data_IF_853539663601
#
_entry.id   IF_853539663601
#
_cell.length_a   1.000
_cell.length_b   1.000
_cell.length_c   1.000
_cell.angle_alpha   90.00
_cell.angle_beta   90.00
_cell.angle_gamma   90.00
#
_symmetry.space_group_name_H-M   'P 1'
#
loop_
_entity.id
_entity.type
_entity.pdbx_description
1 polymer ?
#
# COMPACT_ATOMS: atom_id res chain seq x y z
N UNK A 1 -52.95 -44.69 2.42
CA UNK A 1 -53.33 -43.89 3.30
C UNK A 1 -51.72 -43.41 4.04
N UNK A 2 -51.17 -42.04 3.59
CA UNK A 2 -52.07 -40.74 3.02
C UNK A 2 -51.39 -39.66 1.86
N UNK A 3 -51.70 -39.29 1.13
CA UNK A 3 -51.25 -38.25 0.14
C UNK A 3 -51.00 -36.93 0.44
N UNK A 4 -49.62 -36.86 -0.19
CA UNK A 4 -49.24 -34.97 -0.39
C UNK A 4 -48.15 -34.98 -1.07
N UNK A 5 -47.80 -35.15 -2.69
CA UNK A 5 -47.68 -34.20 -3.33
C UNK A 5 -47.71 -32.83 -3.25
N UNK A 6 -46.72 -32.22 -3.63
CA UNK A 6 -46.20 -31.83 -5.07
C UNK A 6 -44.68 -30.95 -4.40
N UNK A 7 -43.64 -30.90 -4.86
CA UNK A 7 -43.15 -29.99 -6.06
C UNK A 7 -41.71 -30.48 -6.50
N UNK A 8 -41.44 -30.91 -7.40
CA UNK A 8 -40.36 -30.36 -8.02
C UNK A 8 -39.42 -29.02 -8.62
N UNK A 9 -38.68 -28.38 -7.77
CA UNK A 9 -37.89 -26.97 -8.52
C UNK A 9 -36.30 -27.04 -8.48
N UNK A 10 -35.95 -27.20 -9.94
CA UNK A 10 -34.49 -26.81 -9.93
C UNK A 10 -34.59 -25.18 -9.82
N UNK A 11 -33.12 -25.21 -9.94
CA UNK A 11 -32.64 -23.45 -9.86
C UNK A 11 -32.70 -23.38 -8.18
N UNK A 12 -31.82 -22.81 -7.41
CA UNK A 12 -30.59 -21.51 -7.65
C UNK A 12 -29.36 -22.13 -7.36
N UNK A 13 -28.89 -22.01 -8.53
CA UNK A 13 -27.30 -21.63 -9.04
C UNK A 13 -26.88 -20.21 -8.48
N UNK A 14 -26.07 -19.88 -7.14
CA UNK A 14 -25.70 -19.05 -7.33
C UNK A 14 -24.24 -19.71 -5.86
N UNK A 15 -23.76 -18.96 -6.68
CA UNK A 15 -22.11 -19.17 -6.01
C UNK A 15 -21.93 -19.08 -4.62
N UNK A 16 -21.52 -20.44 -3.81
CA UNK A 16 -20.57 -20.40 -2.90
C UNK A 16 -19.08 -20.60 -3.34
N UNK A 17 -18.79 -19.54 -4.55
CA UNK A 17 -17.61 -18.93 -4.54
C UNK A 17 -17.47 -18.21 -3.54
N UNK A 18 -17.03 -19.07 -2.48
CA UNK A 18 -16.74 -18.52 -1.48
C UNK A 18 -15.38 -17.49 -2.00
N UNK A 19 -15.58 -16.31 -1.38
CA UNK A 19 -14.63 -14.96 -1.88
C UNK A 19 -13.79 -15.05 -2.83
N UNK A 20 -13.22 -15.61 -4.00
CA UNK A 20 -12.02 -15.43 -4.46
C UNK A 20 -11.79 -14.01 -4.21
N UNK A 21 -11.19 -13.73 -3.12
CA UNK A 21 -9.65 -12.93 -2.64
C UNK A 21 -8.55 -13.46 -3.09
N UNK A 22 -8.19 -13.33 -4.51
CA UNK A 22 -7.16 -13.17 -4.84
C UNK A 22 -6.50 -12.00 -4.14
N UNK A 23 -5.91 -11.56 -3.07
CA UNK A 23 -5.00 -10.91 -2.75
C UNK A 23 -3.94 -11.30 -3.70
N UNK A 24 -3.73 -10.64 -4.32
CA UNK A 24 -2.76 -10.27 -5.49
C UNK A 24 -1.56 -9.84 -4.82
N UNK A 25 -0.65 -10.98 -4.43
CA UNK A 25 0.72 -10.33 -4.04
C UNK A 25 1.15 -8.95 -3.87
N UNK A 26 0.95 -8.24 -2.53
CA UNK A 26 1.44 -7.15 -2.50
C UNK A 26 2.64 -7.04 -2.74
N UNK A 27 2.94 -6.11 -3.82
CA UNK A 27 4.02 -5.73 -4.48
C UNK A 27 5.08 -4.61 -3.49
N UNK A 28 6.12 -5.03 -2.82
CA UNK A 28 6.64 -4.33 -1.70
C UNK A 28 7.72 -3.96 -2.32
N UNK A 29 7.83 -2.61 -2.18
CA UNK A 29 9.37 -1.87 -2.75
C UNK A 29 10.10 -1.12 -1.96
N UNK A 30 11.41 -1.81 -1.27
CA UNK A 30 12.40 -0.94 -0.57
C UNK A 30 13.71 -0.18 -0.98
N UNK A 31 13.68 -0.30 -2.18
CA UNK A 31 15.11 0.00 -2.63
C UNK A 31 14.44 1.27 -3.87
N UNK A 32 15.01 2.28 -3.44
CA UNK A 32 14.40 3.84 -3.75
C UNK A 32 15.33 4.18 -5.20
N UNK A 33 16.14 3.32 -5.52
CA UNK A 33 17.14 3.76 -6.86
C UNK A 33 16.87 2.58 -7.70
N UNK A 34 16.09 1.66 -7.93
CA UNK A 34 15.13 0.97 -9.00
C UNK A 34 13.69 1.39 -8.82
N UNK A 35 13.61 1.82 -10.16
CA UNK A 35 12.19 1.73 -10.90
C UNK A 35 11.20 0.79 -10.29
N UNK A 36 9.82 1.47 -9.73
CA UNK A 36 8.57 0.45 -9.56
C UNK A 36 8.03 0.19 -10.93
N UNK A 37 8.13 -1.05 -10.90
CA UNK A 37 7.76 -1.83 -12.56
C UNK A 37 6.12 -2.02 -11.74
N UNK A 38 4.73 -1.03 -12.33
CA UNK A 38 3.34 -2.12 -12.05
C UNK A 38 2.53 -1.89 -13.04
N UNK A 39 1.59 -2.87 -13.04
CA UNK A 39 0.53 -2.81 -14.27
C UNK A 39 -0.47 -1.97 -13.84
N UNK A 40 -0.83 -1.77 -14.64
CA UNK A 40 -2.58 -0.84 -14.39
C UNK A 40 -3.96 -1.78 -13.54
N UNK A 41 -4.30 -1.22 -12.42
CA UNK A 41 -5.05 -1.60 -11.67
C UNK A 41 -4.58 -2.40 -10.25
N UNK A 42 -2.88 -2.15 -10.62
CA UNK A 42 -2.58 -2.99 -9.28
C UNK A 42 -2.07 -1.87 -8.03
N UNK A 43 -2.13 -2.72 -7.08
CA UNK A 43 -1.83 -2.37 -6.22
C UNK A 43 -0.49 -2.51 -5.75
N UNK A 44 0.36 -1.71 -4.73
CA UNK A 44 1.74 -1.44 -4.68
C UNK A 44 2.06 -0.82 -3.62
N UNK A 45 3.83 -1.12 -2.57
CA UNK A 45 3.77 -0.76 -1.43
C UNK A 45 5.42 -0.48 -1.00
N UNK A 46 5.27 0.74 -1.05
CA UNK A 46 6.34 1.66 -0.66
C UNK A 46 7.48 1.15 1.04
N UNK A 47 8.35 0.70 1.23
CA UNK A 47 8.54 0.10 2.20
C UNK A 47 9.94 1.24 2.95
N UNK A 48 9.82 2.20 3.74
CA UNK A 48 10.70 2.94 4.61
C UNK A 48 10.81 2.47 5.64
N UNK A 49 12.62 2.29 6.07
CA UNK A 49 12.64 2.30 7.32
C UNK A 49 12.21 3.59 7.99
N UNK A 50 11.56 2.95 9.36
CA UNK A 50 11.43 4.11 10.21
C UNK A 50 11.53 3.80 11.70
N UNK A 51 11.73 4.77 12.64
CA UNK A 51 11.78 4.30 13.95
C UNK A 51 10.86 5.47 15.04
N UNK A 52 9.66 5.30 15.11
CA UNK A 52 8.39 5.67 15.90
C UNK A 52 9.01 5.86 17.14
N UNK A 53 9.87 5.43 17.81
CA UNK A 53 10.76 6.11 19.67
C UNK A 53 11.23 7.26 18.99
N UNK A 54 11.79 7.38 18.28
CA UNK A 54 12.20 9.00 17.81
C UNK A 54 11.88 10.18 17.70
N UNK A 55 10.07 9.85 17.57
CA UNK A 55 9.32 11.41 17.13
C UNK A 55 9.22 10.93 15.76
N UNK A 56 9.83 10.72 15.05
CA UNK A 56 9.90 10.71 13.57
C UNK A 56 8.94 10.37 12.75
N UNK A 57 8.59 10.77 11.77
CA UNK A 57 7.66 10.15 10.61
C UNK A 57 7.93 10.28 9.49
N UNK A 58 7.18 10.03 8.40
CA UNK A 58 7.33 9.71 6.68
C UNK A 58 6.27 10.52 6.58
N UNK A 59 6.46 11.18 5.99
CA UNK A 59 5.13 12.68 5.32
C UNK A 59 5.87 12.89 3.59
N UNK A 60 4.74 13.11 2.89
CA UNK A 60 4.82 12.93 1.61
C UNK A 60 6.07 14.43 1.64
N UNK A 61 6.61 14.56 0.37
CA UNK A 61 7.61 15.71 0.02
C UNK A 61 6.76 16.48 -1.10
N UNK A 62 6.88 17.29 -1.33
CA UNK A 62 6.26 18.19 -2.41
C UNK A 62 6.67 18.59 -3.49
N UNK A 63 6.56 18.05 -4.71
CA UNK A 63 5.42 18.16 -5.38
C UNK A 63 5.00 16.57 -4.80
N UNK A 64 3.39 16.50 -4.36
CA UNK A 64 3.84 14.79 -4.11
C UNK A 64 3.66 13.82 -4.86
N UNK A 65 2.86 13.74 -5.77
CA UNK A 65 3.02 13.05 -7.13
C UNK A 65 2.19 13.03 -8.10
N UNK A 66 1.91 12.60 -8.79
CA UNK A 66 0.47 12.84 -10.18
C UNK A 66 -0.56 11.23 -9.71
N UNK A 67 -1.50 12.29 -9.04
CA UNK A 67 -3.41 11.64 -8.87
C UNK A 67 -3.42 11.31 -9.83
N UNK A 68 -3.31 11.01 -11.25
CA UNK A 68 -3.92 10.71 -12.11
C UNK A 68 -2.90 9.25 -12.53
N UNK A 69 -2.11 9.26 -12.11
CA UNK A 69 -0.78 7.96 -12.34
C UNK A 69 -1.01 6.64 -11.06
N UNK A 70 -1.32 7.19 -9.80
CA UNK A 70 -1.38 6.64 -8.52
C UNK A 70 -2.25 7.22 -7.33
N UNK A 71 -2.75 6.50 -7.03
CA UNK A 71 -3.44 6.79 -5.55
C UNK A 71 -3.10 6.34 -4.88
N UNK A 72 -3.02 7.38 -3.57
CA UNK A 72 -2.63 7.08 -1.86
C UNK A 72 -4.30 6.20 -1.14
N UNK A 73 -3.58 4.87 -0.98
CA UNK A 73 -4.87 3.96 -0.06
C UNK A 73 -4.60 3.81 1.49
N UNK A 74 -3.11 3.94 1.77
CA UNK A 74 -3.07 3.83 3.48
C UNK A 74 -1.72 3.56 3.32
N UNK A 75 -1.40 4.42 4.76
CA UNK A 75 -0.20 3.77 5.71
C UNK A 75 -0.40 3.21 7.08
N UNK A 76 1.24 2.61 7.33
CA UNK A 76 1.08 2.00 8.58
C UNK A 76 2.35 1.72 9.20
N UNK A 77 2.76 1.58 9.97
CA UNK A 77 3.44 1.38 10.66
C UNK A 77 4.00 -0.12 11.22
N UNK A 78 4.82 -0.45 11.21
CA UNK A 78 5.06 -2.04 11.35
C UNK A 78 6.11 -2.19 12.28
N UNK A 79 5.93 -2.71 13.54
CA UNK A 79 6.52 -2.56 14.47
C UNK A 79 7.65 -3.81 14.64
N UNK A 80 9.26 -3.77 14.86
CA UNK A 80 10.14 -4.63 14.52
C UNK A 80 10.03 -5.82 15.77
N UNK A 81 10.19 -7.49 15.17
CA UNK A 81 10.06 -8.03 16.09
C UNK A 81 11.44 -8.78 16.52
N UNK A 82 11.42 -7.73 17.27
CA UNK A 82 12.72 -8.00 18.49
C UNK A 82 12.22 -7.72 19.80
N UNK A 83 13.33 -8.00 20.76
CA UNK A 83 13.49 -7.59 22.02
C UNK A 83 14.07 -6.28 22.41
N UNK A 84 14.49 -5.81 21.77
CA UNK A 84 15.53 -4.18 21.84
C UNK A 84 14.77 -3.53 21.62
N UNK A 85 14.55 -2.60 23.09
CA UNK A 85 14.05 -0.96 23.19
C UNK A 85 14.25 -0.30 22.26
N UNK A 86 13.66 0.72 21.63
CA UNK A 86 14.15 1.44 20.45
C UNK A 86 14.19 1.10 19.46
N UNK A 87 14.26 -0.13 18.96
CA UNK A 87 14.32 -0.95 17.96
C UNK A 87 13.55 0.06 16.84
N UNK A 88 14.12 0.11 15.64
CA UNK A 88 13.82 0.45 14.19
C UNK A 88 12.33 -0.20 13.75
N UNK A 89 11.76 0.25 13.07
CA UNK A 89 10.24 -0.84 12.31
C UNK A 89 10.78 0.04 11.29
N UNK A 90 9.53 -0.17 10.22
CA UNK A 90 9.17 0.23 8.85
C UNK A 90 7.76 0.35 8.80
N UNK A 91 7.82 1.94 8.06
CA UNK A 91 6.24 2.29 7.40
C UNK A 91 6.16 1.92 6.19
N UNK A 92 4.63 1.25 5.70
CA UNK A 92 4.54 0.53 4.27
C UNK A 92 3.64 1.64 4.17
N UNK A 93 3.78 1.96 2.88
CA UNK A 93 2.78 3.24 2.13
C UNK A 93 2.50 2.74 1.23
N UNK A 94 0.69 2.18 0.97
CA UNK A 94 0.07 1.59 -0.15
C UNK A 94 -0.56 2.45 -1.17
N UNK A 95 -0.43 2.06 -2.54
CA UNK A 95 -0.65 2.70 -3.44
C UNK A 95 -1.11 1.60 -4.87
N UNK A 96 -2.09 2.37 -5.30
CA UNK A 96 -3.32 1.85 -6.59
C UNK A 96 -2.78 2.60 -8.23
N UNK A 97 -2.30 1.58 -8.57
CA UNK A 97 -2.29 2.27 -10.16
C UNK A 97 -3.10 2.91 -10.76
N UNK A 98 -3.47 3.67 -11.18
CA UNK A 98 -4.68 4.22 -11.96
C UNK A 98 -4.81 4.92 -13.67
N UNK A 99 -3.56 5.01 -14.42
CA UNK A 99 -3.57 5.00 -15.38
C UNK A 99 -1.47 4.99 -15.53
N UNK A 100 -1.49 4.54 -17.03
CA UNK A 100 -0.31 4.04 -17.50
C UNK A 100 0.38 5.44 -17.64
N UNK A 101 2.12 5.24 -17.22
CA UNK A 101 2.43 6.34 -17.22
C UNK A 101 3.98 6.54 -16.14
N UNK A 102 4.50 7.51 -15.55
CA UNK A 102 5.55 7.66 -15.03
C UNK A 102 5.46 8.97 -14.12
N UNK A 103 5.13 8.63 -13.01
CA UNK A 103 5.42 9.31 -11.67
C UNK A 103 6.31 9.06 -10.52
N UNK A 104 7.04 10.24 -9.68
CA UNK A 104 7.87 10.10 -8.64
C UNK A 104 7.09 10.49 -7.58
N UNK A 105 7.04 9.37 -5.88
CA UNK A 105 6.29 9.10 -5.16
C UNK A 105 7.55 9.75 -4.35
N UNK A 106 7.79 11.47 -3.61
CA UNK A 106 8.54 11.29 -2.46
C UNK A 106 8.25 11.37 -1.18
N UNK A 107 9.53 11.32 -0.12
CA UNK A 107 9.10 11.59 0.70
C UNK A 107 10.09 12.13 2.00
N UNK A 108 9.69 12.73 2.93
CA UNK A 108 10.60 13.56 3.84
C UNK A 108 10.21 13.19 5.21
N UNK A 109 11.24 12.65 6.41
CA UNK A 109 11.25 11.75 7.48
C UNK A 109 11.77 13.28 8.74
N UNK A 110 10.73 13.60 9.37
CA UNK A 110 10.38 14.62 10.06
C UNK A 110 10.00 14.03 11.38
N UNK A 111 9.54 15.43 12.13
CA UNK A 111 8.88 15.80 13.43
C UNK A 111 8.13 16.40 13.05
N UNK A 112 6.44 16.28 13.29
CA UNK A 112 5.79 16.85 12.64
C UNK A 112 5.48 18.10 13.71
N UNK A 113 6.27 18.15 14.57
CA UNK A 113 6.06 19.47 15.72
C UNK A 113 7.10 20.13 15.45
N UNK A 114 8.32 20.13 15.03
CA UNK A 114 9.37 20.80 14.65
C UNK A 114 9.14 21.15 13.58
N UNK A 115 9.38 23.07 13.45
CA UNK A 115 8.95 23.86 12.36
C UNK A 115 10.59 24.63 12.07
N UNK A 116 10.55 24.51 10.40
CA UNK A 116 11.80 25.33 9.73
C UNK A 116 12.55 24.58 10.26
N UNK A 117 12.71 22.93 10.08
CA UNK A 117 13.87 22.11 10.61
C UNK A 117 13.98 21.14 9.45
N UNK A 118 15.19 21.25 8.54
CA UNK A 118 15.36 20.29 7.27
C UNK A 118 15.28 19.14 7.35
N UNK A 119 14.46 18.18 6.36
CA UNK A 119 14.42 16.48 6.92
C UNK A 119 15.49 15.76 7.00
N UNK A 120 15.52 15.07 8.00
CA UNK A 120 16.78 14.54 7.81
C UNK A 120 17.06 13.48 7.30
N UNK A 121 16.05 13.07 6.48
CA UNK A 121 16.04 11.67 5.30
C UNK A 121 14.90 11.52 4.32
N UNK A 122 15.14 11.84 3.31
CA UNK A 122 14.14 12.20 1.79
C UNK A 122 14.45 10.74 1.53
N UNK A 123 13.15 10.44 0.67
CA UNK A 123 13.25 9.17 -0.18
C UNK A 123 12.25 9.51 -0.98
N UNK A 124 12.83 8.72 -2.55
CA UNK A 124 11.93 9.15 -3.71
C UNK A 124 11.93 7.46 -4.58
N UNK A 125 10.99 7.15 -5.04
CA UNK A 125 10.46 6.35 -5.83
C UNK A 125 9.87 7.07 -7.22
N UNK A 126 10.86 6.03 -8.29
CA UNK A 126 10.02 6.35 -9.64
C UNK A 126 9.10 5.73 -10.12
N UNK A 127 7.51 5.53 -10.47
CA UNK A 127 6.65 4.66 -10.51
C UNK A 127 6.51 4.87 -11.88
N UNK A 128 7.06 3.46 -12.61
CA UNK A 128 6.75 3.47 -13.74
C UNK A 128 5.14 2.71 -14.30
N UNK A 129 3.89 2.91 -14.72
CA UNK A 129 2.73 1.82 -14.46
C UNK A 129 2.38 1.46 -16.11
N UNK A 130 2.53 0.54 -16.66
CA UNK A 130 2.59 -0.26 -17.71
C UNK A 130 1.15 -0.52 -17.82
N UNK A 131 0.48 -0.46 -19.45
CA UNK A 131 -0.88 -1.08 -19.67
C UNK A 131 -0.71 -2.87 -19.05
#
# INVERSE_FOLDING_TARGET
>A
MNKKLTVALILVLVCAVGAFCLTGRERDFSDPNKPVKIKLGQEFSLILDSNATTGYQWQFAEPIFDKNIAEFVRSEYIIPKTKLVGAGGKEIWVFKALKAGKTTISFKYVRPWEKDVLPVKTASFVIVVTP
#
